data_IF_626271543612
#
_entry.id   IF_626271543612
#
_cell.length_a   1.000
_cell.length_b   1.000
_cell.length_c   1.000
_cell.angle_alpha   90.00
_cell.angle_beta   90.00
_cell.angle_gamma   90.00
#
_symmetry.space_group_name_H-M   'P 1'
#
loop_
_entity.id
_entity.type
_entity.pdbx_description
1 polymer ?
#
# COMPACT_ATOMS: atom_id res chain seq x y z
N UNK A 1 -3.48 2.42 23.37
CA UNK A 1 -3.08 1.76 22.49
C UNK A 1 -1.71 1.57 22.04
N UNK A 2 -0.83 2.34 22.48
CA UNK A 2 0.70 1.96 22.46
C UNK A 2 0.91 0.80 23.61
N UNK A 3 0.65 0.58 24.52
CA UNK A 3 0.83 0.01 25.51
C UNK A 3 0.59 -1.68 26.03
N UNK A 4 0.07 -2.20 25.08
CA UNK A 4 -0.62 -3.53 24.76
C UNK A 4 -0.01 -4.25 23.71
N UNK A 5 1.04 -3.89 23.06
CA UNK A 5 1.61 -4.94 22.01
C UNK A 5 3.49 -5.03 22.42
N UNK A 6 3.81 -5.99 22.41
CA UNK A 6 4.99 -5.90 22.81
C UNK A 6 6.16 -5.95 21.32
N UNK A 7 7.31 -5.38 22.07
CA UNK A 7 8.34 -5.26 20.79
C UNK A 7 8.29 -6.15 19.90
N UNK A 8 8.24 -7.36 20.70
CA UNK A 8 8.45 -8.35 19.93
C UNK A 8 7.35 -8.67 18.34
N UNK A 9 5.90 -7.99 18.80
CA UNK A 9 4.88 -8.39 18.31
C UNK A 9 4.67 -7.42 16.74
N UNK A 10 5.35 -6.34 17.25
CA UNK A 10 4.87 -5.09 16.42
C UNK A 10 6.40 -5.61 15.34
N UNK A 11 7.31 -5.79 15.79
CA UNK A 11 8.27 -6.49 15.04
C UNK A 11 7.99 -7.74 13.90
N UNK A 12 6.58 -8.70 14.50
CA UNK A 12 6.41 -9.82 13.82
C UNK A 12 5.62 -9.07 12.71
N UNK A 13 4.23 -8.36 13.05
CA UNK A 13 3.40 -7.73 12.30
C UNK A 13 4.09 -7.14 11.13
N UNK A 14 4.98 -6.17 11.72
CA UNK A 14 6.44 -5.30 10.57
C UNK A 14 6.87 -6.51 9.19
N UNK A 15 7.07 -7.53 10.11
CA UNK A 15 7.84 -8.43 9.09
C UNK A 15 7.09 -9.50 8.23
N UNK A 16 5.96 -9.81 8.43
CA UNK A 16 5.08 -10.06 8.04
C UNK A 16 4.51 -9.00 6.97
N UNK A 17 4.00 -8.52 7.59
CA UNK A 17 3.04 -7.23 6.35
C UNK A 17 4.15 -6.68 4.98
N UNK A 18 5.84 -6.64 5.55
CA UNK A 18 6.73 -6.30 4.84
C UNK A 18 6.73 -6.84 3.66
N UNK A 19 7.00 -8.43 3.86
CA UNK A 19 7.35 -9.93 3.07
C UNK A 19 7.00 -9.54 1.42
N UNK A 20 5.31 -9.20 1.35
CA UNK A 20 5.34 -9.21 0.09
C UNK A 20 5.60 -8.22 -1.06
N UNK A 21 5.86 -7.69 -0.72
CA UNK A 21 6.68 -6.29 -0.93
C UNK A 21 8.54 -6.03 -1.45
N UNK A 22 8.60 -6.69 -0.31
CA UNK A 22 9.90 -7.00 -0.27
C UNK A 22 10.71 -9.03 -1.41
N UNK A 23 9.70 -9.28 -1.03
CA UNK A 23 10.05 -10.48 -2.00
C UNK A 23 9.59 -9.96 -3.85
N UNK A 24 8.90 -8.87 -4.02
CA UNK A 24 8.35 -8.58 -5.11
C UNK A 24 9.80 -7.50 -5.72
N UNK A 25 9.98 -6.80 -4.69
CA UNK A 25 11.04 -5.84 -5.08
C UNK A 25 12.55 -6.46 -5.28
N UNK A 26 12.92 -7.79 -4.76
CA UNK A 26 13.99 -8.84 -4.31
C UNK A 26 14.23 -9.13 -5.79
N UNK A 27 12.79 -9.96 -6.25
CA UNK A 27 12.65 -10.27 -7.49
C UNK A 27 12.82 -9.44 -8.75
N UNK A 28 12.42 -8.07 -8.48
CA UNK A 28 12.02 -7.68 -9.93
C UNK A 28 13.93 -7.35 -9.77
N UNK A 29 14.45 -6.85 -8.91
CA UNK A 29 15.89 -6.13 -9.09
C UNK A 29 16.78 -7.03 -9.57
N UNK A 30 16.26 -8.72 -9.37
CA UNK A 30 17.26 -9.74 -9.65
C UNK A 30 17.31 -10.09 -11.31
N UNK A 31 15.68 -9.99 -11.76
CA UNK A 31 15.46 -10.28 -13.26
C UNK A 31 15.40 -9.33 -14.01
N UNK A 32 15.47 -8.13 -13.68
CA UNK A 32 15.55 -6.54 -14.37
C UNK A 32 16.15 -6.56 -15.62
N UNK A 33 16.92 -7.21 -16.49
CA UNK A 33 17.66 -7.69 -17.22
C UNK A 33 17.23 -8.94 -17.89
N UNK A 34 16.63 -9.83 -17.30
CA UNK A 34 15.90 -11.09 -18.12
C UNK A 34 14.33 -10.79 -18.07
N UNK A 35 13.93 -12.34 -19.19
CA UNK A 35 12.73 -12.62 -18.80
C UNK A 35 12.18 -12.58 -17.40
N UNK A 36 11.29 -12.20 -17.38
CA UNK A 36 10.60 -12.13 -15.47
C UNK A 36 9.61 -13.79 -15.19
N UNK A 37 10.12 -14.32 -14.57
CA UNK A 37 9.70 -15.71 -14.14
C UNK A 37 8.19 -15.40 -14.09
N UNK A 38 7.51 -16.30 -14.43
CA UNK A 38 5.80 -16.20 -14.98
C UNK A 38 5.39 -16.36 -13.03
N UNK A 39 5.90 -16.87 -12.35
CA UNK A 39 5.50 -16.67 -10.87
C UNK A 39 5.88 -15.42 -10.09
N UNK A 40 6.94 -14.68 -10.44
CA UNK A 40 7.43 -13.51 -9.79
C UNK A 40 6.09 -12.35 -10.82
N UNK A 41 5.83 -13.07 -11.88
CA UNK A 41 4.57 -12.15 -12.22
C UNK A 41 3.14 -12.33 -11.79
N UNK A 42 2.86 -12.86 -11.79
CA UNK A 42 1.31 -13.14 -10.82
C UNK A 42 1.92 -12.89 -9.35
N UNK A 43 2.85 -13.09 -8.89
CA UNK A 43 3.21 -12.48 -7.31
C UNK A 43 2.91 -11.15 -7.22
N UNK A 44 3.37 -10.40 -8.21
CA UNK A 44 3.31 -8.75 -8.55
C UNK A 44 2.01 -8.68 -8.32
N UNK A 45 1.00 -8.77 -9.53
CA UNK A 45 -0.18 -8.93 -9.72
C UNK A 45 -1.02 -8.94 -8.70
N UNK A 46 -1.05 -10.00 -7.68
CA UNK A 46 -1.99 -10.55 -7.08
C UNK A 46 -1.63 -9.38 -5.19
N UNK A 47 -0.37 -9.18 -5.21
CA UNK A 47 0.12 -8.56 -4.23
C UNK A 47 -0.61 -7.49 -4.68
N UNK A 48 -0.03 -6.30 -5.56
CA UNK A 48 -0.58 -5.43 -6.21
C UNK A 48 -1.91 -4.83 -6.25
N UNK A 49 -2.13 -5.72 -6.41
CA UNK A 49 -4.36 -5.62 -6.45
C UNK A 49 -4.93 -5.55 -4.91
N UNK A 50 -4.16 -6.64 -4.44
CA UNK A 50 -4.90 -6.80 -2.74
C UNK A 50 -4.45 -5.57 -2.12
N UNK A 51 -3.34 -5.21 -2.47
CA UNK A 51 -3.16 -3.70 -1.98
C UNK A 51 -4.00 -2.10 -2.25
N UNK A 52 -3.94 -2.71 -3.30
CA UNK A 52 -4.64 -1.28 -3.91
C UNK A 52 -6.21 -1.21 -3.57
N UNK A 53 -6.88 -2.03 -3.50
CA UNK A 53 -7.93 -2.66 -3.04
C UNK A 53 -8.16 -2.44 -1.71
N UNK A 54 -6.90 -2.65 -0.97
CA UNK A 54 -6.79 -2.29 0.40
C UNK A 54 -7.00 -0.48 0.87
N UNK A 55 -5.89 -0.28 0.31
CA UNK A 55 -6.25 1.15 0.08
C UNK A 55 -7.24 2.03 0.22
N UNK A 56 -8.08 1.52 -1.34
CA UNK A 56 -9.11 2.35 -2.03
C UNK A 56 -10.28 1.95 -0.62
N UNK A 57 -10.26 0.85 -0.30
CA UNK A 57 -11.45 0.41 1.02
C UNK A 57 -11.51 0.90 2.04
N UNK A 58 -9.91 1.06 2.90
CA UNK A 58 -9.70 1.55 4.23
C UNK A 58 -9.63 3.01 4.06
N UNK A 59 -9.25 3.49 3.09
CA UNK A 59 -9.08 5.44 2.76
C UNK A 59 -9.65 5.77 1.63
N UNK A 60 -9.76 5.80 0.58
CA UNK A 60 -10.43 6.46 -0.55
C UNK A 60 -12.10 6.46 -0.09
N UNK A 61 -12.98 4.96 -0.14
CA UNK A 61 -14.06 4.64 0.54
C UNK A 61 -14.65 5.96 1.95
N UNK A 62 -14.12 5.60 3.07
CA UNK A 62 -13.94 6.08 4.04
C UNK A 62 -13.86 8.05 3.83
N UNK A 63 -12.93 7.88 2.69
CA UNK A 63 -12.82 9.58 2.60
C UNK A 63 -13.96 10.10 1.63
N UNK A 64 -14.33 9.14 0.76
CA UNK A 64 -15.27 10.01 -0.35
C UNK A 64 -16.40 9.92 -0.12
N UNK A 65 -16.88 8.72 0.32
CA UNK A 65 -18.21 7.63 -0.37
C UNK A 65 -18.65 7.29 1.13
N UNK A 66 -18.10 6.62 2.39
CA UNK A 66 -18.90 6.89 3.86
C UNK A 66 -17.99 6.70 4.99
N UNK A 67 -18.24 7.76 5.65
CA UNK A 67 -17.78 8.18 6.86
C UNK A 67 -17.82 6.95 7.93
N UNK A 68 -16.45 7.02 8.38
CA UNK A 68 -16.29 5.68 9.92
C UNK A 68 -15.54 6.61 10.67
N UNK A 69 -16.47 6.95 11.90
CA UNK A 69 -15.88 8.03 12.33
C UNK A 69 -14.51 6.90 13.48
N UNK A 70 -14.80 5.94 13.79
CA UNK A 70 -13.80 5.01 14.70
C UNK A 70 -12.51 5.21 14.12
N UNK A 71 -12.66 4.92 12.68
CA UNK A 71 -11.48 5.27 12.06
C UNK A 71 -10.78 6.63 12.11
N UNK A 72 -11.91 7.36 11.93
CA UNK A 72 -11.13 8.90 11.83
C UNK A 72 -10.45 9.43 13.11
N UNK A 73 -11.23 8.90 13.99
CA UNK A 73 -10.55 9.01 15.27
C UNK A 73 -9.63 8.62 15.75
N UNK A 74 -8.96 7.00 15.46
CA UNK A 74 -7.88 6.17 15.74
C UNK A 74 -6.70 6.67 14.67
N UNK A 75 -7.22 7.52 13.30
CA UNK A 75 -6.19 8.02 12.59
C UNK A 75 -6.08 9.75 12.91
N UNK A 76 -6.72 10.51 13.69
CA UNK A 76 -6.60 11.22 13.88
C UNK A 76 -5.38 11.55 15.42
N UNK A 77 -5.56 10.47 16.10
CA UNK A 77 -4.54 9.96 17.46
C UNK A 77 -3.14 9.35 17.17
N UNK A 78 -3.50 9.05 15.73
CA UNK A 78 -1.72 8.92 15.25
C UNK A 78 -1.11 9.70 14.16
N UNK A 79 -1.69 10.41 13.65
CA UNK A 79 -1.39 11.27 12.47
C UNK A 79 -2.27 12.68 12.46
N UNK A 80 -2.68 13.19 13.26
CA UNK A 80 -3.31 14.39 12.81
C UNK A 80 -2.41 15.76 13.50
N UNK A 81 -0.78 15.26 13.82
CA UNK A 81 0.29 16.27 13.65
C UNK A 81 0.97 15.93 12.53
N UNK A 82 0.36 15.93 11.76
CA UNK A 82 1.20 15.35 10.35
C UNK A 82 0.88 16.09 9.37
N UNK A 83 1.74 16.50 8.28
CA UNK A 83 1.44 17.12 6.43
C UNK A 83 0.68 16.82 6.89
N UNK A 84 -0.70 17.62 6.36
CA UNK A 84 -1.70 17.33 5.32
C UNK A 84 -1.52 17.60 3.51
N UNK A 85 -1.70 16.68 2.99
CA UNK A 85 -1.74 17.23 1.42
C UNK A 85 -3.09 17.14 1.63
N UNK A 86 -3.31 16.57 1.63
CA UNK A 86 -5.68 16.65 1.11
C UNK A 86 -6.48 17.78 2.27
N UNK A 87 -7.05 18.49 2.00
CA UNK A 87 -8.20 18.72 2.98
C UNK A 87 -8.61 17.39 3.83
N UNK A 88 -8.80 18.04 4.78
CA UNK A 88 -9.47 17.30 5.79
C UNK A 88 -11.14 16.86 5.09
N UNK A 89 -11.52 15.54 5.28
CA UNK A 89 -12.96 15.24 4.87
C UNK A 89 -12.91 14.09 6.15
N UNK A 90 -14.50 14.30 6.52
CA UNK A 90 -14.77 13.03 7.32
C UNK A 90 -13.77 12.73 8.84
N UNK A 91 -13.26 13.63 8.96
CA UNK A 91 -12.41 13.17 9.79
C UNK A 91 -11.02 12.56 9.70
N UNK A 92 -10.98 12.13 8.17
CA UNK A 92 -9.37 11.83 7.50
C UNK A 92 -8.88 12.95 7.44
N UNK A 93 -7.64 12.93 7.62
CA UNK A 93 -6.12 13.86 6.81
C UNK A 93 -5.14 13.03 6.18
N UNK A 94 -5.01 13.19 4.57
CA UNK A 94 -4.21 12.58 3.98
C UNK A 94 -2.79 13.20 4.26
N UNK A 95 -2.00 12.51 4.83
CA UNK A 95 -0.45 12.70 5.13
C UNK A 95 0.80 12.25 3.94
N UNK A 96 1.68 12.78 3.88
CA UNK A 96 2.51 12.91 2.90
C UNK A 96 2.67 10.91 2.79
N UNK A 97 3.05 10.30 3.53
CA UNK A 97 3.28 9.04 3.86
C UNK A 97 2.23 8.33 2.98
N UNK A 98 0.79 8.63 3.23
CA UNK A 98 -0.28 8.08 3.03
C UNK A 98 -0.50 8.27 1.19
N UNK A 99 -0.30 9.47 0.70
CA UNK A 99 0.03 10.13 -0.42
C UNK A 99 0.69 9.38 -1.17
N UNK A 100 2.43 8.96 -0.62
CA UNK A 100 3.33 8.66 -1.71
C UNK A 100 3.32 7.41 -1.59
N UNK A 101 2.42 6.35 -0.54
CA UNK A 101 2.08 5.09 -0.18
C UNK A 101 1.20 4.92 -1.35
N UNK A 102 -0.02 5.20 -2.05
CA UNK A 102 -0.89 5.35 -2.80
C UNK A 102 -0.64 5.29 -3.85
N UNK A 103 0.51 6.42 -4.48
CA UNK A 103 1.03 7.29 -5.45
C UNK A 103 1.61 5.74 -5.96
N UNK A 104 3.24 5.34 -5.30
CA UNK A 104 3.52 4.26 -5.82
C UNK A 104 2.70 2.76 -6.36
N UNK A 105 1.86 2.33 -5.43
CA UNK A 105 0.99 1.56 -5.57
C UNK A 105 -0.02 1.56 -6.85
N UNK A 106 -0.27 2.79 -7.01
CA UNK A 106 -1.09 2.81 -8.29
C UNK A 106 -0.03 3.30 -9.38
N UNK A 107 1.07 3.72 -9.22
CA UNK A 107 2.04 3.73 -10.38
C UNK A 107 2.80 2.24 -10.80
N UNK A 108 3.06 1.66 -9.89
CA UNK A 108 3.41 -0.11 -9.94
C UNK A 108 2.05 -0.51 -10.71
N UNK A 109 0.92 -0.81 -10.84
CA UNK A 109 -0.26 -1.20 -11.05
C UNK A 109 -0.22 -1.02 -12.60
N UNK A 110 0.26 0.17 -12.76
CA UNK A 110 -0.17 0.90 -13.93
C UNK A 110 0.59 0.63 -14.82
N UNK A 111 2.43 0.57 -14.55
CA UNK A 111 4.01 -0.21 -14.87
C UNK A 111 3.10 -1.60 -15.47
N UNK A 112 2.48 -2.21 -14.49
CA UNK A 112 2.09 -3.97 -14.62
C UNK A 112 1.52 -3.74 -15.76
N UNK A 113 0.46 -2.88 -15.82
CA UNK A 113 -0.59 -2.76 -16.89
C UNK A 113 0.35 -2.83 -18.53
N UNK A 114 1.24 -1.67 -18.09
CA UNK A 114 1.38 -1.32 -19.70
C UNK A 114 2.02 -2.21 -19.93
N UNK A 115 3.02 -2.74 -18.94
CA UNK A 115 4.19 -3.96 -19.33
C UNK A 115 3.18 -4.98 -20.17
N UNK A 116 2.48 -5.47 -19.33
CA UNK A 116 1.33 -6.70 -19.49
C UNK A 116 1.02 -6.52 -21.60
N UNK A 117 0.58 -5.28 -21.66
CA UNK A 117 -0.22 -5.09 -23.04
C UNK A 117 1.26 -4.27 -23.74
N UNK A 118 2.28 -4.33 -23.60
CA UNK A 118 3.32 -3.96 -24.72
C UNK A 118 4.28 -5.35 -24.23
N UNK A 119 4.24 -6.20 -24.35
CA UNK A 119 4.37 -7.66 -24.46
C UNK A 119 5.60 -8.28 -23.83
N UNK A 120 6.62 -6.90 -22.88
CA UNK A 120 7.73 -7.49 -22.19
C UNK A 120 7.99 -8.35 -21.42
N UNK A 121 6.53 -8.72 -21.20
CA UNK A 121 5.95 -9.71 -19.87
C UNK A 121 6.09 -11.58 -20.51
N UNK A 122 6.34 -11.58 -22.06
CA UNK A 122 6.41 -12.78 -22.55
C UNK A 122 7.77 -13.34 -22.97
#
# INVERSE_FOLDING_TARGET
>A
MRSEDGIARLLWITLLQSLPWSVGLAGSLTYGSAPYPGWLWHWLWVSYLILLAGELRAWWWPYLVRPDSQRAERYRRMFGHTHAFLPSRNGLVPNTLHVALHSATALTVGLLTFLHFSGHAR
#
